data_IF_523210535530
#
_entry.id   IF_523210535530
#
_cell.length_a   1.000
_cell.length_b   1.000
_cell.length_c   1.000
_cell.angle_alpha   90.00
_cell.angle_beta   90.00
_cell.angle_gamma   90.00
#
_symmetry.space_group_name_H-M   'P 1'
#
loop_
_entity.id
_entity.type
_entity.pdbx_description
1 polymer ?
#
# COMPACT_ATOMS: atom_id res chain seq x y z
N UNK A 1 -19.67 31.47 3.64
CA UNK A 1 -19.98 30.58 4.51
C UNK A 1 -18.95 29.33 4.10
N UNK A 2 -19.16 28.95 2.88
CA UNK A 2 -18.59 27.92 2.29
C UNK A 2 -17.08 27.95 2.61
N UNK A 3 -16.30 28.98 2.06
CA UNK A 3 -14.98 28.27 2.00
C UNK A 3 -14.42 28.60 3.87
N UNK A 4 -15.00 28.37 5.11
CA UNK A 4 -14.59 28.43 6.47
C UNK A 4 -15.15 26.34 6.69
N UNK A 5 -16.32 26.26 5.81
CA UNK A 5 -16.66 25.09 5.79
C UNK A 5 -15.53 24.32 5.76
N UNK A 6 -15.39 24.05 4.03
CA UNK A 6 -14.70 23.71 3.56
C UNK A 6 -13.44 23.53 4.02
N UNK A 7 -12.61 24.56 4.73
CA UNK A 7 -11.26 24.74 5.27
C UNK A 7 -11.66 23.62 6.84
N UNK A 8 -12.78 23.72 7.21
CA UNK A 8 -12.71 22.96 8.24
C UNK A 8 -12.71 21.38 8.03
N UNK A 9 -13.56 21.02 7.13
CA UNK A 9 -13.46 19.88 6.98
C UNK A 9 -12.26 18.95 6.13
N UNK A 10 -11.27 20.12 5.31
CA UNK A 10 -10.38 19.85 5.31
C UNK A 10 -9.14 19.72 6.37
N UNK A 11 -9.05 20.19 7.44
CA UNK A 11 -8.32 19.93 8.59
C UNK A 11 -9.12 18.82 9.01
N UNK A 12 -10.12 18.72 9.15
CA UNK A 12 -11.18 17.16 10.24
C UNK A 12 -10.29 15.93 9.61
N UNK A 13 -10.24 15.66 7.99
CA UNK A 13 -9.95 14.89 6.86
C UNK A 13 -8.51 14.76 7.18
N UNK A 14 -7.86 15.85 6.91
CA UNK A 14 -6.17 15.62 7.33
C UNK A 14 -5.70 15.28 8.92
N UNK A 15 -6.31 15.48 9.88
CA UNK A 15 -6.09 15.00 11.07
C UNK A 15 -6.24 13.46 11.46
N UNK A 16 -7.82 13.02 10.41
CA UNK A 16 -7.72 11.45 10.48
C UNK A 16 -6.59 10.92 9.81
N UNK A 17 -6.54 11.18 8.64
CA UNK A 17 -5.69 10.29 8.05
C UNK A 17 -4.64 10.36 8.31
N UNK A 18 -3.70 11.51 9.14
CA UNK A 18 -2.74 11.62 9.87
C UNK A 18 -2.64 10.65 11.15
N UNK A 19 -3.89 10.46 11.55
CA UNK A 19 -3.85 9.86 12.62
C UNK A 19 -3.92 8.21 12.36
N UNK A 20 -4.46 7.79 11.20
CA UNK A 20 -4.45 6.29 10.55
C UNK A 20 -3.15 6.01 10.15
N UNK A 21 -2.22 7.03 9.40
CA UNK A 21 -1.08 6.73 8.98
C UNK A 21 0.03 6.53 9.92
N UNK A 22 0.02 7.57 11.12
CA UNK A 22 0.84 7.53 12.23
C UNK A 22 0.32 5.92 12.94
N UNK A 23 -0.54 5.46 13.12
CA UNK A 23 -0.67 4.65 13.81
C UNK A 23 -0.48 2.94 12.85
N UNK A 24 -0.47 3.45 11.80
CA UNK A 24 -0.13 2.34 10.98
C UNK A 24 1.33 2.00 10.91
N UNK A 25 2.40 3.34 10.86
CA UNK A 25 3.86 3.69 11.04
C UNK A 25 4.43 2.98 12.43
N UNK A 26 3.61 2.91 13.31
CA UNK A 26 3.66 2.65 14.55
C UNK A 26 3.59 1.05 14.91
N UNK A 27 2.50 0.57 14.56
CA UNK A 27 2.11 -0.92 14.56
C UNK A 27 3.08 -1.89 13.85
N UNK A 28 3.68 -0.89 12.69
CA UNK A 28 4.18 -2.18 11.67
C UNK A 28 5.79 -1.52 11.65
N UNK A 29 6.25 -0.11 12.87
CA UNK A 29 7.69 0.14 13.12
C UNK A 29 7.85 0.07 11.52
N UNK A 30 7.39 1.10 10.32
CA UNK A 30 7.84 1.51 9.44
C UNK A 30 8.72 2.57 8.92
N UNK A 31 8.61 3.43 10.14
CA UNK A 31 9.75 4.38 10.18
C UNK A 31 10.29 4.70 11.45
N UNK A 32 11.68 4.69 10.89
CA UNK A 32 12.56 4.89 12.29
C UNK A 32 12.98 6.40 12.67
N UNK A 33 13.80 6.65 13.64
CA UNK A 33 14.67 8.23 13.65
C UNK A 33 15.40 8.23 12.78
N UNK A 34 15.77 9.09 12.13
CA UNK A 34 16.93 9.08 10.94
C UNK A 34 17.02 8.50 10.17
N UNK A 35 15.95 8.32 9.65
CA UNK A 35 15.47 7.42 8.23
C UNK A 35 15.03 8.49 6.85
N UNK A 36 15.75 7.99 5.82
CA UNK A 36 15.52 8.18 4.80
C UNK A 36 14.66 7.97 3.87
N UNK A 37 13.25 8.07 3.73
CA UNK A 37 11.90 7.03 3.15
C UNK A 37 11.96 8.16 1.90
N UNK A 38 12.45 7.09 0.60
CA UNK A 38 11.46 7.44 -0.71
C UNK A 38 10.38 7.36 -0.73
N UNK A 39 9.56 8.15 -1.24
CA UNK A 39 7.98 8.16 -1.46
C UNK A 39 7.65 8.09 -2.92
N UNK A 40 7.39 7.03 -3.44
CA UNK A 40 7.07 6.43 -5.22
C UNK A 40 5.62 7.57 -5.01
N UNK A 41 5.78 8.50 -5.85
CA UNK A 41 4.71 9.08 -6.85
C UNK A 41 4.37 9.12 -8.17
N UNK A 42 3.14 8.52 -7.93
CA UNK A 42 2.63 7.98 -9.48
C UNK A 42 1.77 9.09 -10.09
N UNK A 43 1.35 9.91 -9.43
CA UNK A 43 0.56 11.23 -10.06
C UNK A 43 -0.91 10.90 -9.91
N UNK A 44 -0.84 9.68 -9.29
CA UNK A 44 -2.55 9.26 -8.62
C UNK A 44 -3.12 9.69 -7.16
N UNK A 45 -3.93 9.96 -7.04
CA UNK A 45 -4.56 10.78 -5.10
C UNK A 45 -4.12 9.76 -4.86
N UNK A 46 -3.91 8.77 -4.63
CA UNK A 46 -2.93 8.10 -3.49
C UNK A 46 -1.76 8.00 -3.15
N UNK A 47 -1.23 8.43 -4.23
CA UNK A 47 0.68 8.52 -3.82
C UNK A 47 0.69 10.15 -3.57
N UNK A 48 -0.53 11.09 -3.84
CA UNK A 48 -0.25 12.67 -3.13
C UNK A 48 -0.83 13.00 -2.40
N UNK A 49 -1.73 11.90 -1.35
CA UNK A 49 -2.24 11.90 -0.25
C UNK A 49 -0.78 11.24 0.58
N UNK A 50 -0.21 10.19 0.54
CA UNK A 50 0.90 9.51 0.97
C UNK A 50 1.99 10.88 1.34
N UNK A 51 2.31 11.39 0.13
CA UNK A 51 3.12 12.27 0.56
C UNK A 51 2.89 13.68 1.47
N UNK A 52 2.00 14.00 1.01
CA UNK A 52 1.05 15.67 1.82
C UNK A 52 0.77 14.90 3.55
N UNK A 53 0.52 13.50 3.47
CA UNK A 53 0.78 13.08 5.30
C UNK A 53 1.75 12.59 5.47
N UNK A 54 2.79 12.26 4.87
CA UNK A 54 4.06 12.04 5.47
C UNK A 54 4.63 13.51 6.05
N UNK A 55 4.60 14.46 4.67
CA UNK A 55 5.11 15.86 5.16
C UNK A 55 4.38 16.87 6.06
N UNK A 56 3.60 16.31 6.61
CA UNK A 56 2.70 16.86 8.17
C UNK A 56 3.48 15.99 9.16
N UNK A 57 3.41 14.95 9.13
CA UNK A 57 3.72 13.64 10.20
C UNK A 57 5.07 14.34 10.29
N UNK A 58 5.99 14.89 9.72
CA UNK A 58 7.78 15.02 9.90
C UNK A 58 7.88 16.49 10.20
N UNK A 59 6.40 17.11 10.58
CA UNK A 59 6.48 17.85 10.99
C UNK A 59 6.11 18.19 13.03
N UNK A 60 5.26 17.02 13.25
CA UNK A 60 4.38 16.62 13.95
C UNK A 60 5.02 15.72 15.12
N UNK A 61 5.33 14.16 14.40
CA UNK A 61 6.08 13.31 14.94
C UNK A 61 7.10 13.21 16.13
N UNK A 62 7.12 12.43 16.73
CA UNK A 62 8.11 12.40 18.13
C UNK A 62 9.59 12.36 17.77
N UNK A 63 9.52 11.86 16.07
CA UNK A 63 11.41 10.89 14.69
C UNK A 63 11.16 12.27 14.38
N UNK A 64 12.58 12.35 13.39
CA UNK A 64 12.72 12.68 12.56
C UNK A 64 13.14 12.11 11.56
N UNK A 65 12.53 11.93 10.24
CA UNK A 65 12.85 11.23 8.87
C UNK A 65 13.04 12.49 7.97
N UNK A 66 13.85 11.71 7.10
CA UNK A 66 13.86 12.82 5.39
C UNK A 66 12.77 12.01 4.09
N UNK A 67 12.32 13.04 3.47
CA UNK A 67 11.60 12.80 2.84
C UNK A 67 12.20 12.69 1.15
N UNK A 68 12.31 11.87 0.23
CA UNK A 68 12.86 11.94 -1.21
C UNK A 68 11.70 11.80 -2.07
N UNK A 69 11.03 12.54 -3.10
CA UNK A 69 10.23 11.71 -4.15
C UNK A 69 10.42 11.37 -4.83
N UNK A 70 9.73 10.25 -5.33
CA UNK A 70 10.59 9.59 -7.01
C UNK A 70 9.27 9.56 -7.43
N UNK A 71 9.57 9.68 -8.95
CA UNK A 71 8.32 9.66 -10.20
C UNK A 71 8.81 8.60 -10.80
N UNK A 72 8.95 7.99 -11.56
CA UNK A 72 9.45 6.99 -12.63
C UNK A 72 8.15 7.21 -13.91
N UNK A 73 8.83 8.52 -15.00
CA UNK A 73 8.49 8.44 -16.53
C UNK A 73 8.42 6.81 -17.13
N UNK A 74 7.92 6.32 -17.70
CA UNK A 74 7.74 5.04 -18.44
C UNK A 74 7.38 5.49 -19.99
N UNK A 75 7.79 6.87 -20.09
CA UNK A 75 7.73 7.38 -21.50
C UNK A 75 5.73 6.87 -22.47
N UNK A 76 5.11 6.88 -21.48
CA UNK A 76 3.68 6.64 -22.08
C UNK A 76 2.91 8.33 -22.74
N UNK A 77 1.97 7.34 -23.75
CA UNK A 77 2.08 9.47 -24.62
C UNK A 77 0.83 9.03 -23.72
N UNK A 78 0.60 10.64 -23.99
CA UNK A 78 0.39 11.63 -23.06
C UNK A 78 0.42 11.86 -21.45
N UNK A 79 1.77 11.25 -21.08
CA UNK A 79 1.87 11.59 -19.68
C UNK A 79 2.28 13.26 -19.82
N UNK A 80 1.69 13.74 -18.80
CA UNK A 80 2.01 15.16 -18.48
C UNK A 80 3.39 15.73 -17.46
N UNK A 81 4.32 15.57 -18.33
CA UNK A 81 5.73 15.18 -17.82
C UNK A 81 6.18 16.95 -16.87
N UNK A 82 5.81 17.50 -16.93
CA UNK A 82 5.26 19.28 -16.20
C UNK A 82 4.39 19.08 -14.90
N UNK A 83 3.18 18.24 -14.81
CA UNK A 83 2.57 18.23 -13.82
C UNK A 83 3.24 18.00 -12.38
N UNK A 84 4.07 16.73 -12.25
CA UNK A 84 4.63 16.53 -11.03
C UNK A 84 6.24 16.98 -10.55
N UNK A 85 6.85 17.29 -11.64
CA UNK A 85 7.45 18.70 -11.12
C UNK A 85 7.45 20.07 -10.42
N UNK A 86 6.11 20.29 -11.02
CA UNK A 86 5.52 21.79 -10.60
C UNK A 86 4.89 21.82 -9.53
N UNK A 87 4.25 20.68 -9.12
CA UNK A 87 3.60 20.43 -7.82
C UNK A 87 4.52 20.42 -6.49
N UNK A 88 5.93 19.28 -7.06
CA UNK A 88 7.18 18.88 -6.41
C UNK A 88 8.05 20.34 -5.69
N UNK A 89 8.31 20.97 -6.80
CA UNK A 89 9.05 22.09 -6.31
C UNK A 89 8.18 23.32 -5.74
N UNK A 90 6.65 23.35 -5.47
CA UNK A 90 5.86 24.33 -5.28
C UNK A 90 5.94 23.54 -3.47
N UNK A 91 6.14 22.24 -2.90
CA UNK A 91 5.85 22.16 -1.79
C UNK A 91 7.60 21.83 -1.30
N UNK A 92 8.41 22.03 -1.71
CA UNK A 92 9.86 22.29 -1.45
C UNK A 92 10.58 20.97 -1.28
N UNK A 93 9.94 20.07 -1.73
CA UNK A 93 10.62 18.46 -1.76
C UNK A 93 11.70 18.12 -2.11
N UNK A 94 12.60 17.89 -2.04
CA UNK A 94 13.59 16.93 -2.62
C UNK A 94 13.31 15.66 -3.78
N UNK A 95 13.04 16.00 -4.38
CA UNK A 95 13.19 14.90 -6.23
C UNK A 95 13.22 14.19 -7.17
N UNK A 96 13.23 13.26 -7.50
CA UNK A 96 13.55 12.92 -8.89
C UNK A 96 12.38 12.35 -9.87
N UNK A 97 12.55 12.52 -10.82
CA UNK A 97 11.91 12.01 -11.98
C UNK A 97 13.08 10.96 -12.81
N UNK A 98 12.83 9.64 -12.71
CA UNK A 98 13.63 9.07 -13.55
C UNK A 98 12.71 8.41 -14.35
N UNK A 99 13.59 8.65 -15.99
CA UNK A 99 13.18 8.57 -17.06
C UNK A 99 13.32 7.14 -17.63
N UNK A 100 12.70 6.93 -18.14
CA UNK A 100 12.72 5.61 -18.72
C UNK A 100 12.06 4.73 -19.39
N UNK A 101 11.74 4.54 -20.98
CA UNK A 101 11.07 3.96 -21.34
C UNK A 101 10.63 2.59 -21.56
N UNK A 102 10.18 2.05 -20.76
CA UNK A 102 9.48 0.70 -20.03
C UNK A 102 8.18 0.33 -20.95
N UNK A 103 7.21 1.47 -21.13
CA UNK A 103 6.10 1.39 -21.95
C UNK A 103 6.33 0.53 -23.45
N UNK A 104 7.42 1.18 -24.53
CA UNK A 104 7.97 0.46 -25.67
C UNK A 104 8.87 -1.25 -25.62
N UNK A 105 9.12 -1.43 -24.03
CA UNK A 105 10.00 -2.69 -23.79
C UNK A 105 8.56 -3.76 -23.87
N UNK A 106 7.52 -3.25 -23.34
CA UNK A 106 6.13 -4.27 -22.85
C UNK A 106 5.37 -4.32 -23.90
N UNK A 107 5.18 -3.36 -24.67
CA UNK A 107 4.46 -3.67 -26.30
C UNK A 107 5.53 -4.28 -27.30
N UNK A 108 6.98 -4.56 -27.02
CA UNK A 108 7.54 -5.30 -27.45
C UNK A 108 7.63 -6.49 -27.59
N UNK A 109 7.61 -6.67 -25.80
CA UNK A 109 7.34 -8.41 -25.82
C UNK A 109 5.81 -9.08 -25.42
N UNK A 110 5.20 -8.24 -25.09
CA UNK A 110 3.88 -8.66 -24.74
C UNK A 110 2.97 -8.70 -26.12
N UNK A 111 2.55 -9.69 -26.66
CA UNK A 111 1.42 -10.23 -27.55
C UNK A 111 0.46 -8.94 -27.43
N UNK A 112 -0.46 -8.45 -28.74
CA UNK A 112 -1.65 -7.81 -29.00
C UNK A 112 -2.65 -8.67 -28.17
N UNK A 113 -3.59 -7.97 -26.62
CA UNK A 113 -4.77 -8.94 -26.19
C UNK A 113 -3.80 -9.68 -24.97
N UNK A 114 -3.09 -9.29 -24.81
CA UNK A 114 -2.59 -10.27 -23.32
C UNK A 114 -2.06 -8.88 -22.69
N UNK A 115 -2.03 -9.42 -20.85
CA UNK A 115 -2.07 -8.77 -20.00
C UNK A 115 -0.70 -7.70 -19.82
N UNK A 116 -0.42 -6.53 -19.70
CA UNK A 116 1.07 -5.70 -19.46
C UNK A 116 1.49 -6.05 -18.28
N UNK A 117 0.49 -5.88 -17.12
CA UNK A 117 0.43 -5.22 -16.19
C UNK A 117 1.97 -5.78 -15.36
N UNK A 118 1.80 -7.65 -15.20
CA UNK A 118 2.89 -8.47 -14.49
C UNK A 118 4.32 -7.83 -15.44
N UNK A 119 5.02 -7.49 -16.12
CA UNK A 119 6.02 -7.21 -16.98
C UNK A 119 6.31 -6.11 -16.61
N UNK A 120 5.41 -5.12 -16.83
CA UNK A 120 5.10 -3.55 -16.19
C UNK A 120 5.27 -3.47 -14.72
N UNK A 121 4.97 -4.05 -14.14
CA UNK A 121 5.24 -3.92 -12.69
C UNK A 121 6.41 -4.45 -12.23
N UNK A 122 7.09 -5.33 -12.92
CA UNK A 122 8.27 -5.88 -12.19
C UNK A 122 9.76 -5.08 -12.97
N UNK A 123 9.77 -4.76 -13.84
CA UNK A 123 10.66 -3.38 -14.70
C UNK A 123 10.58 -1.95 -13.12
N UNK A 124 9.30 -1.74 -13.39
CA UNK A 124 8.81 -0.38 -12.81
C UNK A 124 9.73 -0.80 -10.81
N UNK A 125 9.06 -1.88 -11.02
CA UNK A 125 9.76 -1.98 -9.19
C UNK A 125 11.14 -2.06 -9.27
N UNK A 126 12.21 -3.16 -10.44
CA UNK A 126 13.31 -3.27 -10.05
C UNK A 126 14.34 -1.58 -10.61
N UNK A 127 13.78 -0.96 -11.47
CA UNK A 127 14.22 0.54 -11.38
C UNK A 127 13.73 1.47 -10.02
N UNK A 128 12.73 1.00 -9.92
CA UNK A 128 12.95 1.72 -8.35
C UNK A 128 13.56 1.77 -7.11
N UNK A 129 13.95 0.25 -7.38
CA UNK A 129 14.74 -0.53 -6.03
C UNK A 129 16.05 -0.49 -6.02
N UNK A 130 16.49 0.09 -7.41
CA UNK A 130 18.02 -0.15 -7.61
C UNK A 130 17.94 1.54 -7.59
N UNK A 131 17.13 2.40 -7.41
CA UNK A 131 17.17 3.55 -7.44
C UNK A 131 17.07 4.04 -5.53
N UNK A 132 16.38 3.14 -5.33
CA UNK A 132 16.46 3.21 -3.45
C UNK A 132 17.76 3.05 -3.10
N UNK A 133 18.43 1.95 -3.64
CA UNK A 133 19.61 1.84 -2.95
C UNK A 133 20.54 2.96 -3.61
N UNK A 134 20.92 3.43 -4.54
CA UNK A 134 21.79 4.50 -4.93
C UNK A 134 21.55 5.73 -4.49
N UNK A 135 20.24 5.82 -3.78
CA UNK A 135 19.78 7.06 -2.88
C UNK A 135 20.50 6.62 -1.61
N UNK A 136 20.57 5.41 -0.89
CA UNK A 136 20.92 5.41 0.20
C UNK A 136 19.46 5.70 1.01
N UNK A 137 18.23 4.97 0.83
CA UNK A 137 17.06 5.03 1.28
C UNK A 137 16.60 4.21 2.22
N UNK A 138 16.32 4.04 3.55
CA UNK A 138 16.11 3.67 4.44
C UNK A 138 14.48 2.18 3.73
N UNK A 139 14.00 3.30 3.43
CA UNK A 139 12.67 3.04 3.50
C UNK A 139 11.91 3.28 2.19
N UNK A 140 11.61 2.28 1.30
CA UNK A 140 10.25 2.87 0.16
C UNK A 140 8.90 2.73 0.08
N UNK A 141 8.32 4.05 0.03
CA UNK A 141 6.80 4.26 0.58
C UNK A 141 5.90 4.22 -0.30
N UNK A 142 4.90 3.31 -0.42
CA UNK A 142 3.92 3.57 -1.83
C UNK A 142 2.74 4.06 -1.05
N UNK A 143 1.65 4.41 -2.31
CA UNK A 143 0.58 4.52 -2.00
C UNK A 143 -0.80 3.72 -1.83
N UNK A 144 0.06 2.19 -1.57
CA UNK A 144 -1.74 1.24 -1.28
C UNK A 144 -2.40 1.54 0.19
N UNK A 145 -3.64 1.42 0.18
CA UNK A 145 -4.56 2.08 1.13
C UNK A 145 -5.06 0.50 1.57
N UNK A 146 -6.23 0.65 2.75
CA UNK A 146 -6.61 -0.51 3.46
C UNK A 146 -7.45 -1.45 2.28
N UNK A 147 -8.04 -0.28 0.95
CA UNK A 147 -9.23 -1.24 0.38
C UNK A 147 -8.43 -2.15 -0.62
N UNK A 148 -7.02 -1.89 -1.02
CA UNK A 148 -6.18 -2.35 -1.76
C UNK A 148 -5.73 -3.70 -1.38
N UNK A 149 -5.36 -3.78 0.35
CA UNK A 149 -4.97 -4.77 0.71
C UNK A 149 -6.18 -5.60 0.92
N UNK A 150 -7.22 -5.48 1.06
CA UNK A 150 -8.34 -6.35 0.81
C UNK A 150 -9.02 -6.82 -0.28
N UNK A 151 -8.73 -6.00 -1.64
CA UNK A 151 -9.24 -6.75 -2.93
C UNK A 151 -7.83 -7.60 -3.19
N UNK A 152 -6.88 -7.28 -3.08
CA UNK A 152 -5.48 -8.50 -3.05
C UNK A 152 -5.80 -9.63 -2.50
N UNK A 153 -6.34 -9.80 -1.04
CA UNK A 153 -6.72 -11.25 -0.61
C UNK A 153 -7.66 -11.45 -0.87
N UNK A 154 -8.48 -10.59 -1.38
CA UNK A 154 -9.56 -11.76 -2.44
C UNK A 154 -9.31 -12.01 -4.05
N UNK A 155 -8.34 -11.49 -4.72
CA UNK A 155 -7.75 -11.75 -5.78
C UNK A 155 -6.96 -13.16 -5.63
N UNK A 156 -6.17 -13.03 -4.03
CA UNK A 156 -5.08 -14.35 -4.31
C UNK A 156 -6.41 -15.24 -3.87
N UNK A 157 -7.35 -15.50 -2.95
CA UNK A 157 -8.46 -16.69 -2.53
C UNK A 157 -8.88 -17.15 -3.89
N UNK A 158 -9.62 -16.13 -4.60
CA UNK A 158 -10.59 -16.60 -5.19
C UNK A 158 -9.89 -16.93 -6.74
N UNK A 159 -8.31 -16.34 -7.33
CA UNK A 159 -7.87 -16.36 -8.40
C UNK A 159 -6.68 -17.28 -8.57
N UNK A 160 -5.77 -17.37 -6.99
CA UNK A 160 -4.65 -18.06 -6.88
C UNK A 160 -4.39 -18.75 -5.80
N UNK A 161 -5.39 -19.01 -5.47
CA UNK A 161 -6.10 -20.66 -4.14
C UNK A 161 -5.11 -20.46 -2.91
N UNK A 162 -4.65 -19.12 -2.78
CA UNK A 162 -3.79 -18.82 -1.27
C UNK A 162 -4.55 -17.44 -0.30
N UNK A 163 -4.74 -17.86 0.74
CA UNK A 163 -4.28 -16.49 1.67
C UNK A 163 -3.75 -15.60 2.00
N UNK A 164 -3.37 -14.93 1.06
CA UNK A 164 -2.82 -14.07 1.54
C UNK A 164 -2.92 -12.72 0.86
N UNK A 165 -2.13 -11.70 1.61
CA UNK A 165 -3.07 -10.25 1.33
C UNK A 165 -1.55 -9.33 1.09
N UNK A 166 -1.39 -8.28 0.49
CA UNK A 166 -0.75 -7.23 0.80
C UNK A 166 -0.02 -6.95 1.68
N UNK A 167 1.49 -7.30 2.48
CA UNK A 167 1.42 -7.10 3.55
C UNK A 167 2.29 -4.92 3.68
N UNK A 168 1.83 -4.57 4.86
CA UNK A 168 1.82 -2.95 5.13
C UNK A 168 3.64 -3.08 5.10
N UNK A 169 4.28 -3.54 5.40
CA UNK A 169 6.16 -3.40 5.68
C UNK A 169 6.70 -4.94 5.14
N UNK A 170 7.73 -5.13 4.00
CA UNK A 170 7.69 -5.93 3.76
C UNK A 170 9.66 -5.69 3.81
N UNK A 171 10.03 -6.56 3.39
CA UNK A 171 11.59 -7.33 2.65
C UNK A 171 11.59 -7.51 1.38
N UNK A 172 11.96 -6.65 0.34
CA UNK A 172 12.09 -7.35 -0.96
C UNK A 172 12.61 -8.33 -1.10
N UNK A 173 12.28 -9.38 -2.02
CA UNK A 173 12.72 -10.85 -2.63
C UNK A 173 14.27 -10.67 -2.28
N UNK A 174 14.94 -9.69 -3.27
CA UNK A 174 16.65 -9.44 -3.35
C UNK A 174 17.37 -9.30 -2.45
N UNK A 175 16.45 -9.10 -0.75
CA UNK A 175 16.44 -8.58 0.62
C UNK A 175 17.15 -7.19 0.89
N UNK A 176 17.09 -6.08 -0.31
CA UNK A 176 18.11 -5.11 -0.17
C UNK A 176 17.25 -3.88 0.29
N UNK A 177 15.60 -3.77 0.15
CA UNK A 177 14.80 -2.82 0.09
C UNK A 177 13.81 -2.79 1.33
N UNK A 178 13.61 -1.93 2.13
CA UNK A 178 12.53 -2.40 3.30
C UNK A 178 11.34 -1.54 2.40
N UNK A 179 10.41 -2.31 1.93
CA UNK A 179 8.91 -1.60 1.56
C UNK A 179 7.79 -1.45 2.26
N UNK A 180 7.13 0.30 2.74
CA UNK A 180 6.09 0.38 3.26
C UNK A 180 4.75 1.11 3.02
N UNK A 181 3.88 0.95 3.13
CA UNK A 181 2.68 1.00 2.82
C UNK A 181 1.49 1.74 3.79
N UNK A 182 2.24 3.53 4.44
CA UNK A 182 1.89 3.60 5.45
C UNK A 182 -0.23 4.19 5.30
N UNK A 183 -0.32 4.43 4.32
CA UNK A 183 -2.08 4.42 4.00
C UNK A 183 -2.39 3.22 4.39
N UNK A 184 -2.00 1.72 5.06
CA UNK A 184 -2.42 0.66 5.16
C UNK A 184 -3.94 0.20 6.15
N UNK A 185 -3.86 1.52 7.15
CA UNK A 185 -5.65 1.58 7.94
C UNK A 185 -6.46 2.58 7.04
N UNK A 186 -5.77 3.20 6.16
CA UNK A 186 -6.86 4.36 5.21
C UNK A 186 -7.73 4.08 4.66
N UNK A 187 -9.03 4.35 4.62
CA UNK A 187 -9.96 3.97 3.66
C UNK A 187 -9.55 4.69 2.57
N UNK A 188 -10.33 3.76 0.92
CA UNK A 188 -10.40 4.69 0.04
C UNK A 188 -10.93 5.56 -0.23
N UNK A 189 -12.06 5.74 0.24
CA UNK A 189 -13.33 7.21 0.37
C UNK A 189 -12.47 8.23 1.43
N UNK A 190 -11.80 8.25 1.95
CA UNK A 190 -11.33 9.03 2.80
C UNK A 190 -10.34 9.65 2.28
N UNK A 191 -9.66 8.88 1.74
CA UNK A 191 -8.04 9.37 0.53
C UNK A 191 -8.95 10.21 -0.62
N UNK A 192 -10.29 9.55 -1.34
CA UNK A 192 -10.62 10.44 -2.36
C UNK A 192 -11.11 11.64 -1.73
N UNK A 193 -11.83 11.29 -0.56
CA UNK A 193 -12.49 12.96 0.04
C UNK A 193 -11.11 14.01 0.17
N UNK A 194 -10.02 13.65 0.80
CA UNK A 194 -9.19 14.05 1.11
C UNK A 194 -8.60 15.11 -0.16
N UNK A 195 -8.17 13.91 -1.22
CA UNK A 195 -7.64 14.51 -2.60
C UNK A 195 -8.70 15.80 -3.59
N UNK A 196 -10.15 15.45 -2.92
CA UNK A 196 -10.97 16.43 -4.14
C UNK A 196 -10.73 17.84 -3.08
N UNK A 197 -10.22 17.96 -1.34
CA UNK A 197 -10.44 18.66 -0.92
C UNK A 197 -9.01 19.81 -1.32
N UNK A 198 -7.89 18.48 -0.97
CA UNK A 198 -6.34 19.12 -1.42
C UNK A 198 -6.72 20.00 -2.93
N UNK A 199 -7.25 19.67 -3.70
CA UNK A 199 -7.44 20.08 -5.03
C UNK A 199 -6.25 19.32 -5.77
N UNK A 200 -5.41 18.40 -5.46
CA UNK A 200 -4.67 17.24 -6.37
C UNK A 200 -4.47 17.71 -7.49
N UNK A 201 -3.01 17.66 -8.69
CA UNK A 201 -3.06 17.76 -10.22
C UNK A 201 -2.97 16.44 -9.94
N UNK A 202 -4.17 15.44 -10.33
CA UNK A 202 -4.10 13.88 -10.71
C UNK A 202 -4.21 14.19 -12.09
N UNK A 203 -3.14 12.75 -12.33
CA UNK A 203 -2.52 12.14 -13.51
C UNK A 203 -3.73 10.85 -13.80
N UNK A 204 -4.20 10.80 -15.06
CA UNK A 204 -5.10 9.61 -15.08
C UNK A 204 -4.33 8.43 -15.18
N UNK A 205 -4.82 7.69 -14.90
CA UNK A 205 -3.91 5.82 -14.39
C UNK A 205 -4.22 5.14 -16.14
N UNK A 206 -5.50 5.43 -16.92
CA UNK A 206 -6.02 4.66 -17.99
C UNK A 206 -4.79 4.79 -19.39
N UNK A 207 -3.65 5.19 -19.02
CA UNK A 207 -2.82 5.68 -20.36
C UNK A 207 -2.49 4.04 -21.38
N UNK A 208 -2.69 2.94 -20.26
CA UNK A 208 -1.36 1.92 -20.79
C UNK A 208 -3.06 1.06 -21.26
N UNK A 209 -4.04 1.06 -21.37
CA UNK A 209 -5.21 0.28 -21.73
C UNK A 209 -4.82 -1.28 -21.57
N UNK A 210 -4.80 -1.61 -20.24
CA UNK A 210 -4.76 -2.96 -20.42
C UNK A 210 -5.60 -3.34 -19.35
N UNK A 211 -6.20 -4.91 -19.68
CA UNK A 211 -7.49 -5.71 -19.12
C UNK A 211 -7.49 -6.30 -17.56
N UNK A 212 -5.92 -5.85 -17.13
CA UNK A 212 -5.98 -6.38 -15.84
C UNK A 212 -6.80 -5.77 -14.62
N UNK A 213 -7.53 -4.58 -15.10
CA UNK A 213 -8.41 -3.92 -14.45
C UNK A 213 -9.83 -4.84 -14.09
N UNK A 214 -10.28 -5.68 -15.07
CA UNK A 214 -11.31 -6.17 -14.91
C UNK A 214 -11.39 -6.87 -13.42
N UNK A 215 -10.78 -7.63 -13.41
CA UNK A 215 -10.87 -8.44 -12.25
C UNK A 215 -10.99 -7.91 -10.89
N UNK A 216 -9.70 -7.00 -10.80
CA UNK A 216 -9.77 -5.95 -10.05
C UNK A 216 -10.79 -5.05 -9.35
N UNK A 217 -11.07 -4.79 -10.71
CA UNK A 217 -12.56 -3.61 -10.71
C UNK A 217 -13.87 -4.85 -10.27
N UNK A 218 -13.97 -5.79 -10.65
CA UNK A 218 -15.11 -7.17 -10.51
C UNK A 218 -15.04 -7.12 -8.85
N UNK A 219 -14.00 -7.52 -8.03
CA UNK A 219 -13.77 -7.76 -6.84
C UNK A 219 -13.86 -6.37 -5.92
N UNK A 220 -13.42 -5.49 -6.64
CA UNK A 220 -13.51 -4.15 -5.71
C UNK A 220 -15.76 -3.62 -5.58
N UNK A 221 -15.91 -3.79 -6.89
CA UNK A 221 -17.24 -3.73 -7.12
C UNK A 221 -18.16 -4.57 -6.28
N UNK A 222 -17.61 -5.86 -6.11
CA UNK A 222 -18.19 -6.64 -4.93
C UNK A 222 -18.43 -6.59 -3.74
N UNK A 223 -17.17 -5.82 -3.29
CA UNK A 223 -16.25 -5.91 -1.91
C UNK A 223 -17.53 -4.27 -1.46
N UNK A 224 -17.49 -3.01 -2.58
CA UNK A 224 -18.50 -1.75 -2.07
C UNK A 224 -19.81 -2.74 -1.95
N UNK A 225 -20.35 -3.78 -2.85
CA UNK A 225 -21.83 -3.69 -2.75
C UNK A 225 -21.98 -4.63 -1.71
N UNK A 226 -21.25 -5.35 -0.76
CA UNK A 226 -21.09 -5.50 0.54
C UNK A 226 -21.76 -4.87 1.39
N UNK A 227 -20.54 -3.92 1.47
CA UNK A 227 -20.18 -2.97 2.66
C UNK A 227 -21.37 -1.89 2.55
N UNK A 228 -22.29 -1.69 1.35
CA UNK A 228 -23.34 -0.91 0.97
C UNK A 228 -24.35 -1.95 1.93
N UNK A 229 -24.65 -3.02 1.66
CA UNK A 229 -25.36 -3.73 1.83
C UNK A 229 -25.93 -3.69 3.71
N UNK A 230 -24.35 -4.30 4.15
CA UNK A 230 -23.94 -4.20 5.48
C UNK A 230 -23.32 -3.56 5.81
N UNK A 231 -22.90 -2.15 6.21
CA UNK A 231 -21.94 -1.49 5.96
C UNK A 231 -21.18 -2.06 7.56
N UNK A 232 -19.86 -1.01 7.34
CA UNK A 232 -18.53 -2.14 8.21
C UNK A 232 -17.63 -3.33 7.85
N UNK A 233 -18.47 -3.99 6.85
CA UNK A 233 -17.93 -5.52 5.90
C UNK A 233 -16.67 -5.13 5.95
N UNK A 234 -16.27 -4.31 4.90
CA UNK A 234 -14.65 -4.82 4.84
C UNK A 234 -14.19 -4.06 6.01
N UNK A 235 -13.92 -3.51 6.51
CA UNK A 235 -13.61 -3.25 8.15
C UNK A 235 -13.11 -4.56 8.94
N UNK A 236 -14.27 -5.15 8.77
CA UNK A 236 -14.31 -6.68 9.59
C UNK A 236 -13.36 -7.59 8.98
N UNK A 237 -13.59 -7.58 7.29
CA UNK A 237 -12.60 -8.48 6.28
C UNK A 237 -10.87 -7.78 6.56
N UNK A 238 -10.99 -7.08 7.04
CA UNK A 238 -9.25 -6.02 6.84
C UNK A 238 -8.86 -6.58 8.34
N UNK A 239 -9.71 -6.12 9.36
CA UNK A 239 -9.79 -6.73 10.71
C UNK A 239 -9.42 -8.01 11.03
N UNK A 240 -9.91 -8.89 10.48
CA UNK A 240 -9.91 -10.58 10.25
C UNK A 240 -8.40 -11.23 9.65
N UNK A 241 -7.31 -9.75 8.86
CA UNK A 241 -6.55 -10.74 8.36
C UNK A 241 -5.01 -9.80 9.39
N UNK A 242 -5.75 -9.21 10.25
CA UNK A 242 -4.83 -9.10 11.94
C UNK A 242 -5.25 -9.65 13.07
N UNK A 243 -6.03 -10.45 12.68
CA UNK A 243 -6.68 -11.65 13.90
C UNK A 243 -6.92 -12.85 13.71
N UNK A 244 -5.77 -13.68 13.45
CA UNK A 244 -5.66 -15.11 12.22
C UNK A 244 -5.31 -15.80 13.70
N UNK A 245 -6.17 -17.26 13.61
CA UNK A 245 -6.00 -18.25 14.75
C UNK A 245 -5.71 -19.49 13.43
N UNK A 246 -4.47 -20.08 14.24
CA UNK A 246 -3.53 -20.79 12.88
C UNK A 246 -3.80 -22.29 12.78
N UNK A 247 -4.15 -22.43 14.30
CA UNK A 247 -5.09 -23.76 14.55
C UNK A 247 -6.48 -23.94 13.90
N UNK A 248 -6.91 -23.33 13.42
CA UNK A 248 -8.35 -23.14 12.59
C UNK A 248 -8.04 -23.15 11.53
N UNK A 249 -6.96 -22.86 10.35
CA UNK A 249 -6.64 -22.96 9.13
C UNK A 249 -6.38 -24.58 8.82
N UNK A 250 -5.92 -24.92 8.00
CA UNK A 250 -5.88 -26.02 7.36
C UNK A 250 -4.34 -26.44 6.71
N UNK A 251 -3.20 -25.13 7.15
CA UNK A 251 -2.35 -25.25 6.59
C UNK A 251 -0.91 -25.92 7.24
N UNK A 252 -0.99 -27.22 7.12
CA UNK A 252 0.25 -28.30 8.22
C UNK A 252 1.71 -27.37 8.20
N UNK A 253 1.51 -26.39 7.34
CA UNK A 253 2.83 -25.61 7.41
C UNK A 253 2.84 -24.67 8.54
N UNK A 254 1.74 -24.32 8.79
CA UNK A 254 1.50 -23.22 10.12
C UNK A 254 0.85 -23.59 11.23
N UNK A 255 0.35 -24.87 11.25
CA UNK A 255 0.02 -25.58 12.57
C UNK A 255 0.10 -27.06 12.76
N UNK A 256 0.86 -27.48 13.84
CA UNK A 256 1.31 -28.77 14.07
C UNK A 256 0.19 -29.79 13.66
N UNK A 257 -0.88 -29.97 12.89
CA UNK A 257 -1.56 -31.08 13.53
C UNK A 257 -1.49 -32.48 13.64
N UNK A 258 -0.43 -33.07 13.32
CA UNK A 258 0.23 -33.88 13.30
C UNK A 258 0.64 -34.64 14.77
N UNK A 259 1.17 -33.55 15.40
CA UNK A 259 1.53 -33.50 17.11
C UNK A 259 0.88 -33.43 18.27
N UNK A 260 -0.75 -33.12 18.07
CA UNK A 260 -1.31 -33.17 18.53
C UNK A 260 -1.79 -34.04 19.64
N UNK A 261 -1.24 -35.38 19.25
CA UNK A 261 -1.40 -36.48 20.37
C UNK A 261 -0.60 -36.18 21.36
N UNK A 262 1.16 -35.36 20.78
CA UNK A 262 1.67 -35.66 21.94
C UNK A 262 1.88 -34.41 23.00
N UNK A 263 1.18 -33.57 22.62
CA UNK A 263 0.57 -32.29 23.52
C UNK A 263 -0.24 -32.48 24.16
N UNK A 264 -1.31 -33.35 23.68
CA UNK A 264 -2.45 -34.01 24.84
C UNK A 264 -1.81 -35.24 26.08
N UNK A 265 -0.85 -35.86 25.17
CA UNK A 265 -0.13 -36.96 26.24
C UNK A 265 0.79 -35.73 27.32
N UNK A 266 1.57 -35.00 26.77
CA UNK A 266 2.31 -33.74 28.31
C UNK A 266 0.91 -33.37 29.02
N UNK A 267 0.48 -32.69 28.49
CA UNK A 267 -0.83 -32.29 29.22
C UNK A 267 -1.52 -33.19 30.50
N UNK A 268 -1.76 -34.55 30.09
CA UNK A 268 -1.88 -35.50 31.28
C UNK A 268 -1.46 -35.76 31.88
N UNK A 269 0.57 -36.17 31.62
CA UNK A 269 1.47 -36.10 32.24
C UNK A 269 1.66 -34.69 34.11
N UNK A 270 1.43 -33.66 32.75
CA UNK A 270 1.51 -32.57 34.04
C UNK A 270 0.47 -32.89 35.17
N UNK A 271 -1.02 -32.94 34.60
CA UNK A 271 -2.33 -32.84 35.40
C UNK A 271 -2.04 -34.16 36.07
N UNK A 272 -1.78 -35.08 36.09
CA UNK A 272 -1.31 -36.08 37.23
C UNK A 272 0.11 -35.86 38.10
N UNK A 273 0.86 -35.06 37.65
CA UNK A 273 2.07 -34.39 38.85
C UNK A 273 1.47 -33.61 39.77
N UNK A 274 0.89 -32.38 39.24
CA UNK A 274 0.01 -31.42 40.35
C UNK A 274 -0.79 -31.99 41.38
N UNK A 275 -1.11 -33.60 41.06
CA UNK A 275 -2.40 -34.45 41.74
C UNK A 275 -1.43 -35.24 42.85
N UNK A 276 0.01 -35.46 42.83
CA UNK A 276 0.85 -36.13 44.06
C UNK A 276 1.71 -35.01 44.34
#
# INVERSE_FOLDING_TARGET
MTIKKDQFELNRSQKNLRRDVGRAIVDFNMIEDGDLVMVCISGGKDSYTLLNILQSLQKYAPIKFRIHAVNLDQKQPGFPEHVLPQYLEELQINYKIIEQDTYSIVKKKIPEGKTYCGLCSRLRRGILYNYAESLGADKIALGHHRDDIVETLFLNMFYGGNLSAMPPKLLSDDKRNIVIRPLAYCKELEIDRYAKLMNFPIIPCDLCGSQNHLQRQSIKSMLRQWDKKNPGRIESIFRSITNVSLSQLADVGLFPFRDLHIERELKRRLDVAELV
#
